data_IF_873319852744
#
_entry.id   IF_873319852744
#
_cell.length_a   1.000
_cell.length_b   1.000
_cell.length_c   1.000
_cell.angle_alpha   90.00
_cell.angle_beta   90.00
_cell.angle_gamma   90.00
#
_symmetry.space_group_name_H-M   'P 1'
#
loop_
_entity.id
_entity.type
_entity.pdbx_description
1 polymer ?
#
# COMPACT_ATOMS: atom_id res chain seq x y z
N UNK A 1 -28.28 -31.15 -35.81
CA UNK A 1 -27.62 -30.23 -37.24
C UNK A 1 -27.60 -29.23 -36.74
N UNK A 2 -28.61 -28.73 -36.21
CA UNK A 2 -29.41 -27.27 -36.23
C UNK A 2 -28.45 -26.18 -35.06
N UNK A 3 -27.78 -26.63 -33.89
CA UNK A 3 -26.99 -26.16 -32.81
C UNK A 3 -25.77 -25.94 -33.49
N UNK A 4 -25.35 -26.73 -34.55
CA UNK A 4 -23.76 -26.60 -35.10
C UNK A 4 -24.21 -25.49 -36.24
N UNK A 5 -24.97 -25.09 -37.01
CA UNK A 5 -25.31 -24.16 -37.87
C UNK A 5 -25.15 -22.46 -36.66
N UNK A 6 -26.04 -22.22 -35.40
CA UNK A 6 -25.92 -21.34 -34.93
C UNK A 6 -24.73 -21.16 -34.34
N UNK A 7 -23.82 -21.83 -33.86
CA UNK A 7 -22.64 -21.75 -33.63
C UNK A 7 -21.65 -21.22 -34.31
N UNK A 8 -21.87 -21.64 -35.99
CA UNK A 8 -21.42 -21.36 -37.10
C UNK A 8 -21.21 -19.74 -37.66
N UNK A 9 -23.00 -19.54 -37.46
CA UNK A 9 -22.86 -18.31 -37.97
C UNK A 9 -22.77 -17.19 -36.77
N UNK A 10 -23.03 -17.60 -35.36
CA UNK A 10 -22.16 -16.62 -34.29
C UNK A 10 -20.74 -16.22 -34.27
N UNK A 11 -19.97 -17.39 -35.08
CA UNK A 11 -18.56 -17.17 -35.12
C UNK A 11 -18.25 -16.47 -36.54
N UNK A 12 -19.25 -16.51 -37.07
CA UNK A 12 -19.05 -15.69 -38.83
C UNK A 12 -18.85 -14.28 -38.53
N UNK A 13 -20.20 -13.78 -37.58
CA UNK A 13 -20.08 -12.56 -37.38
C UNK A 13 -19.16 -12.12 -36.07
N UNK A 14 -18.93 -12.40 -35.39
CA UNK A 14 -17.46 -12.65 -34.65
C UNK A 14 -16.28 -12.01 -35.01
N UNK A 15 -16.17 -12.83 -36.11
CA UNK A 15 -15.14 -12.92 -37.39
C UNK A 15 -15.49 -11.92 -38.24
N UNK A 16 -16.44 -11.51 -38.49
CA UNK A 16 -16.46 -10.43 -39.10
C UNK A 16 -16.43 -8.60 -38.59
N UNK A 17 -16.70 -8.99 -36.95
CA UNK A 17 -16.65 -8.00 -36.17
C UNK A 17 -14.93 -7.46 -36.01
N UNK A 18 -14.12 -8.66 -35.85
CA UNK A 18 -12.80 -8.34 -35.87
C UNK A 18 -11.96 -7.92 -37.01
N UNK A 19 -12.38 -8.73 -38.38
CA UNK A 19 -12.09 -8.00 -39.18
C UNK A 19 -12.47 -6.02 -39.62
N UNK A 20 -13.43 -5.63 -39.05
CA UNK A 20 -14.03 -4.63 -39.03
C UNK A 20 -12.62 -3.91 -38.26
N UNK A 21 -12.89 -4.09 -36.73
CA UNK A 21 -11.50 -4.02 -35.64
C UNK A 21 -10.29 -3.45 -36.09
N UNK A 22 -9.34 -4.67 -36.98
CA UNK A 22 -8.67 -4.83 -37.63
C UNK A 22 -8.25 -3.38 -38.49
N UNK A 23 -9.16 -3.68 -39.68
CA UNK A 23 -9.60 -2.28 -40.37
C UNK A 23 -9.44 -0.69 -39.81
N UNK A 24 -10.21 -0.88 -38.56
CA UNK A 24 -10.41 0.66 -38.31
C UNK A 24 -9.15 0.73 -37.14
N UNK A 25 -7.92 -0.24 -36.59
CA UNK A 25 -6.98 -0.15 -36.15
C UNK A 25 -6.04 0.26 -37.17
N UNK A 26 -5.91 -0.45 -38.39
CA UNK A 26 -4.65 0.05 -39.32
C UNK A 26 -5.26 1.26 -40.31
N UNK A 27 -6.39 1.64 -39.84
CA UNK A 27 -6.95 3.18 -40.68
C UNK A 27 -5.82 4.12 -39.27
N UNK A 28 -6.55 4.19 -38.35
CA UNK A 28 -5.71 4.89 -37.42
C UNK A 28 -4.15 5.00 -37.24
N UNK A 29 -3.68 3.53 -37.41
CA UNK A 29 -1.80 3.22 -37.47
C UNK A 29 -1.62 4.33 -38.60
N UNK A 30 -2.32 4.60 -39.93
CA UNK A 30 -2.15 4.83 -40.94
C UNK A 30 -2.01 6.86 -40.86
N UNK A 31 -3.19 7.16 -40.02
CA UNK A 31 -2.99 8.28 -40.23
C UNK A 31 -2.12 8.94 -38.70
N UNK A 32 -2.31 8.54 -37.69
CA UNK A 32 -1.00 8.88 -36.39
C UNK A 32 0.08 8.70 -37.19
N UNK A 33 0.97 9.77 -37.68
CA UNK A 33 2.58 9.83 -37.57
C UNK A 33 2.95 9.03 -36.93
N UNK A 34 4.28 8.81 -36.37
CA UNK A 34 5.25 8.32 -35.47
C UNK A 34 5.20 8.72 -34.16
N UNK A 35 4.67 10.64 -34.13
CA UNK A 35 4.70 10.78 -32.94
C UNK A 35 3.27 10.35 -32.29
N UNK A 36 2.23 10.16 -33.09
CA UNK A 36 0.75 9.60 -32.43
C UNK A 36 1.29 8.05 -32.08
N UNK A 37 1.90 7.21 -32.58
CA UNK A 37 1.99 5.80 -32.36
C UNK A 37 3.27 5.63 -30.50
N UNK A 38 4.24 6.51 -30.88
CA UNK A 38 4.74 7.08 -29.49
C UNK A 38 3.61 7.71 -28.25
N UNK A 39 3.01 8.68 -28.61
CA UNK A 39 2.05 8.85 -27.68
C UNK A 39 1.15 7.47 -26.77
N UNK A 40 1.08 7.10 -28.02
CA UNK A 40 -0.22 5.56 -27.48
C UNK A 40 0.71 4.89 -27.27
N UNK A 41 1.53 4.39 -27.25
CA UNK A 41 2.45 3.31 -26.33
C UNK A 41 2.30 3.99 -25.18
N UNK A 42 3.14 5.58 -24.95
CA UNK A 42 3.66 5.72 -23.72
C UNK A 42 2.80 5.67 -22.74
N UNK A 43 1.21 6.46 -23.40
CA UNK A 43 -0.02 6.48 -22.72
C UNK A 43 -0.72 5.08 -22.13
N UNK A 44 -0.02 3.99 -23.23
CA UNK A 44 -0.95 2.20 -22.36
C UNK A 44 0.48 2.09 -21.39
N UNK A 45 1.29 2.33 -21.47
CA UNK A 45 2.48 2.12 -20.53
C UNK A 45 2.14 2.32 -19.29
N UNK A 46 1.91 4.04 -19.32
CA UNK A 46 1.98 4.77 -17.95
C UNK A 46 0.35 3.99 -17.42
N UNK A 47 -0.77 3.93 -18.02
CA UNK A 47 -1.80 3.42 -17.87
C UNK A 47 -1.82 1.74 -17.46
N UNK A 48 -0.84 1.84 -17.84
CA UNK A 48 -0.27 -0.06 -17.41
C UNK A 48 0.71 0.29 -15.56
N UNK A 49 1.30 0.70 -15.80
CA UNK A 49 2.14 1.16 -14.58
C UNK A 49 1.07 1.74 -13.48
N UNK A 50 -0.10 2.31 -13.97
CA UNK A 50 -0.90 2.51 -12.64
C UNK A 50 -1.81 1.56 -12.29
N UNK A 51 -2.22 0.42 -13.11
CA UNK A 51 -3.09 -0.79 -12.90
C UNK A 51 -2.12 -1.40 -12.02
N UNK A 52 -1.25 -1.91 -12.59
CA UNK A 52 0.16 -2.77 -11.62
C UNK A 52 0.22 -2.11 -10.14
N UNK A 53 0.38 -0.89 -10.04
CA UNK A 53 0.54 -0.20 -9.13
C UNK A 53 -0.61 -0.13 -7.96
N UNK A 54 -2.42 -0.38 -8.23
CA UNK A 54 -2.82 -0.60 -7.83
C UNK A 54 -3.16 -2.21 -7.37
N UNK A 55 -2.54 -3.18 -8.45
CA UNK A 55 -3.16 -3.99 -8.17
C UNK A 55 -1.56 -5.01 -7.01
N UNK A 56 -0.63 -4.92 -7.29
CA UNK A 56 0.35 -5.46 -6.45
C UNK A 56 -0.10 -4.61 -4.55
N UNK A 57 -0.76 -4.07 -4.69
CA UNK A 57 -1.09 -3.06 -3.07
C UNK A 57 -0.06 -2.05 -2.99
N UNK A 58 0.81 -1.64 -4.27
CA UNK A 58 2.37 -1.05 -4.06
C UNK A 58 1.55 0.57 -3.23
N UNK A 59 1.35 0.98 -2.26
CA UNK A 59 0.83 2.10 -1.21
C UNK A 59 -0.19 1.57 -0.50
N UNK A 60 -0.86 0.33 0.01
CA UNK A 60 -1.13 0.09 0.90
C UNK A 60 -0.84 0.10 1.83
N UNK A 61 -0.82 0.25 3.64
CA UNK A 61 -0.17 -0.26 4.74
C UNK A 61 -0.82 -1.62 5.00
N UNK A 62 0.31 -2.56 5.41
CA UNK A 62 -0.59 -3.87 5.73
C UNK A 62 -1.50 -3.45 6.79
N UNK A 63 -2.08 -4.86 7.21
CA UNK A 63 -3.51 -4.60 7.74
C UNK A 63 -2.30 -5.07 9.40
N UNK A 64 -2.56 -4.28 10.72
CA UNK A 64 -1.65 -4.53 11.60
C UNK A 64 -2.67 -4.02 12.46
N UNK A 65 -2.68 -5.26 13.90
CA UNK A 65 -3.61 -4.77 15.33
C UNK A 65 -2.92 -4.78 16.32
N UNK A 66 -2.54 -3.52 16.47
CA UNK A 66 -1.45 -3.09 17.45
C UNK A 66 -2.24 -2.35 19.10
N UNK A 67 -1.68 -2.44 20.14
CA UNK A 67 -1.72 -2.42 21.71
C UNK A 67 -0.82 -1.98 21.94
N UNK A 68 -0.84 -0.44 22.91
CA UNK A 68 0.31 0.23 23.27
C UNK A 68 -0.14 -0.38 24.88
N UNK A 69 0.59 -0.18 25.89
CA UNK A 69 0.80 -0.38 27.22
C UNK A 69 1.80 0.67 27.96
N UNK A 70 1.70 1.14 29.41
CA UNK A 70 3.03 1.80 29.81
C UNK A 70 2.63 0.70 31.33
N UNK A 71 3.86 0.05 31.50
CA UNK A 71 4.27 -0.78 32.92
C UNK A 71 5.86 -0.63 32.83
N UNK A 72 6.25 -0.03 34.29
CA UNK A 72 7.09 0.06 34.84
C UNK A 72 8.37 1.26 34.49
N UNK A 73 7.27 1.75 34.06
CA UNK A 73 7.94 3.09 33.85
C UNK A 73 8.62 2.81 31.64
N UNK A 74 7.95 2.39 31.13
CA UNK A 74 8.26 1.76 29.62
C UNK A 74 7.14 1.79 29.10
N UNK A 75 7.74 1.96 27.71
CA UNK A 75 6.30 1.96 27.26
C UNK A 75 6.49 1.23 25.90
N UNK A 76 5.76 0.08 26.07
CA UNK A 76 5.36 -1.20 25.34
C UNK A 76 4.38 -1.27 24.21
N UNK A 77 4.91 -2.26 22.81
CA UNK A 77 3.96 -2.00 21.67
C UNK A 77 3.72 -3.90 22.09
N UNK A 78 2.35 -3.86 21.95
CA UNK A 78 2.20 -5.76 21.86
C UNK A 78 1.35 -5.47 20.04
N UNK A 79 1.86 -6.78 19.45
CA UNK A 79 1.50 -6.82 18.11
C UNK A 79 0.36 -7.43 18.67
N UNK A 80 -0.79 -7.83 17.80
CA UNK A 80 -2.20 -8.83 18.02
C UNK A 80 -2.68 -9.56 16.60
N UNK A 81 -1.95 -9.12 15.61
CA UNK A 81 -2.20 -9.38 14.64
C UNK A 81 -1.27 -8.86 13.37
N UNK A 82 -0.94 -9.09 12.03
CA UNK A 82 -0.66 -8.91 11.40
C UNK A 82 1.08 -9.21 11.40
N UNK A 83 1.92 -8.43 10.15
CA UNK A 83 3.57 -9.00 10.14
C UNK A 83 4.03 -7.60 9.29
N UNK A 84 4.72 -7.09 9.75
CA UNK A 84 5.48 -5.95 9.30
C UNK A 84 7.28 -6.11 9.45
N UNK A 85 8.21 -6.61 8.01
CA UNK A 85 9.21 -6.53 8.67
C UNK A 85 9.95 -4.78 9.37
N UNK A 86 10.96 -5.30 10.43
CA UNK A 86 11.58 -4.04 10.66
C UNK A 86 12.26 -2.49 9.67
N UNK A 87 12.50 -3.54 8.92
CA UNK A 87 13.18 -2.31 7.45
C UNK A 87 12.23 -1.59 7.27
N UNK A 88 10.73 -1.83 7.11
CA UNK A 88 9.27 -1.23 6.44
C UNK A 88 8.83 -0.93 7.59
N UNK A 89 9.28 0.26 8.96
CA UNK A 89 8.18 0.16 9.96
C UNK A 89 9.38 1.10 10.69
N UNK A 90 8.74 2.37 11.02
CA UNK A 90 9.66 3.24 11.88
C UNK A 90 8.49 4.13 13.20
N UNK A 91 9.53 4.43 14.00
CA UNK A 91 8.02 4.98 15.39
C UNK A 91 8.58 6.44 16.12
N UNK A 92 7.61 7.19 16.83
CA UNK A 92 8.05 8.48 17.17
C UNK A 92 7.16 8.11 18.57
N UNK A 93 8.01 8.42 19.92
CA UNK A 93 7.25 8.79 21.42
C UNK A 93 8.05 9.97 22.09
N UNK A 94 6.92 10.99 22.09
CA UNK A 94 7.30 11.90 22.84
C UNK A 94 6.12 12.36 23.44
N UNK A 95 6.29 13.12 24.52
CA UNK A 95 5.82 14.09 26.12
C UNK A 95 4.16 15.13 24.88
N UNK A 96 3.16 14.79 25.45
CA UNK A 96 2.39 15.44 24.35
C UNK A 96 2.70 17.10 24.27
N UNK A 97 3.72 17.83 25.71
CA UNK A 97 3.42 18.30 25.59
C UNK A 97 4.27 19.32 25.48
N UNK A 98 5.66 18.51 24.40
CA UNK A 98 6.74 19.11 23.22
C UNK A 98 6.39 18.68 21.96
N UNK A 99 7.05 19.58 21.41
CA UNK A 99 6.68 19.66 19.64
C UNK A 99 7.34 17.89 19.24
N UNK A 100 6.77 17.45 18.24
CA UNK A 100 7.40 16.06 17.81
C UNK A 100 8.78 15.88 17.14
N UNK A 101 9.18 15.06 17.51
CA UNK A 101 10.67 14.77 16.98
C UNK A 101 10.72 14.91 15.57
N UNK A 102 11.40 15.98 14.90
CA UNK A 102 11.77 15.68 13.44
C UNK A 102 12.60 14.01 13.04
N UNK A 103 13.49 13.44 13.57
CA UNK A 103 13.45 12.49 13.40
C UNK A 103 12.58 11.05 14.02
N UNK A 104 12.49 10.11 13.34
CA UNK A 104 12.16 8.85 13.75
C UNK A 104 13.02 7.77 14.14
N UNK A 105 12.38 7.25 15.30
CA UNK A 105 13.23 6.04 15.59
C UNK A 105 13.12 5.09 14.72
N UNK A 106 14.26 4.34 14.31
CA UNK A 106 13.82 3.03 13.30
C UNK A 106 13.31 1.82 14.38
N UNK A 107 12.85 1.10 13.63
CA UNK A 107 11.94 -0.09 14.02
C UNK A 107 13.24 -1.56 14.82
N UNK A 108 12.49 -1.66 16.33
CA UNK A 108 13.89 -2.34 17.05
C UNK A 108 14.28 -3.75 16.48
N UNK A 109 12.94 -4.16 16.14
CA UNK A 109 12.34 -5.43 15.54
C UNK A 109 11.47 -5.53 14.62
N UNK A 110 11.03 -6.92 14.08
CA UNK A 110 9.71 -7.19 12.62
C UNK A 110 8.62 -7.16 14.00
N UNK A 111 7.56 -6.92 13.43
CA UNK A 111 6.30 -6.67 13.93
C UNK A 111 5.69 -8.57 13.84
N UNK A 112 5.86 -9.02 14.84
CA UNK A 112 4.99 -10.64 14.81
C UNK A 112 3.88 -10.39 15.80
N UNK A 113 2.50 -11.37 15.43
CA UNK A 113 1.69 -11.50 16.03
C UNK A 113 2.48 -12.04 17.70
N UNK A 114 1.94 -11.26 18.70
CA UNK A 114 2.34 -12.09 20.23
C UNK A 114 3.44 -11.70 20.76
N UNK A 115 4.11 -10.45 19.47
CA UNK A 115 5.34 -10.31 20.37
C UNK A 115 5.40 -8.56 20.80
N UNK A 116 6.36 -8.62 21.79
CA UNK A 116 6.20 -7.38 22.66
C UNK A 116 7.57 -6.47 22.83
N UNK A 117 7.41 -5.77 21.97
CA UNK A 117 8.25 -4.34 21.59
C UNK A 117 8.96 -3.21 22.86
N UNK A 118 9.65 -3.15 23.29
CA UNK A 118 9.66 -2.52 23.86
C UNK A 118 9.90 -0.53 22.88
N UNK A 119 9.13 0.35 23.10
CA UNK A 119 9.58 1.80 22.17
C UNK A 119 10.06 2.60 23.12
N UNK A 120 10.13 2.87 24.42
CA UNK A 120 10.86 3.78 25.13
C UNK A 120 10.95 3.03 26.46
N UNK A 121 12.41 3.08 27.07
CA UNK A 121 12.89 3.06 28.50
C UNK A 121 12.33 4.29 29.13
N UNK A 122 12.55 4.16 30.35
CA UNK A 122 12.84 5.31 31.23
C UNK A 122 12.06 6.46 31.16
N UNK A 123 10.53 6.34 30.60
CA UNK A 123 10.02 7.10 30.44
C UNK A 123 9.35 7.71 31.78
N UNK A 124 9.08 9.02 31.91
CA UNK A 124 8.59 9.57 33.20
C UNK A 124 7.27 9.55 33.58
N UNK A 125 6.90 9.69 34.64
CA UNK A 125 5.67 10.35 34.69
C UNK A 125 4.87 11.49 33.55
N UNK A 126 4.13 11.54 32.62
CA UNK A 126 3.70 11.60 31.59
C UNK A 126 2.36 11.75 30.67
N UNK A 127 1.87 11.67 29.85
CA UNK A 127 1.11 11.71 29.03
C UNK A 127 1.97 11.73 27.40
N UNK A 128 2.22 10.67 26.70
CA UNK A 128 3.17 10.29 25.49
C UNK A 128 1.80 10.01 24.29
N UNK A 129 2.38 10.67 23.36
CA UNK A 129 1.78 10.27 21.93
C UNK A 129 2.83 9.64 21.52
N UNK A 130 2.28 7.87 21.11
CA UNK A 130 3.35 6.86 20.02
C UNK A 130 2.69 7.21 18.73
N UNK A 131 3.36 7.34 17.79
CA UNK A 131 2.89 7.15 16.45
C UNK A 131 4.20 5.98 15.54
N UNK A 132 3.34 4.98 14.95
CA UNK A 132 3.85 4.32 14.26
C UNK A 132 3.76 4.57 12.68
N UNK A 133 4.93 4.61 11.93
CA UNK A 133 4.43 4.95 10.44
C UNK A 133 5.05 3.69 9.57
N UNK A 134 4.63 3.37 8.15
CA UNK A 134 4.98 2.39 7.00
C UNK A 134 5.86 3.36 6.95
N UNK A 135 7.06 2.85 6.47
CA UNK A 135 8.20 3.70 5.97
C UNK A 135 7.81 3.93 4.44
N UNK A 136 8.00 3.03 3.16
CA UNK A 136 7.34 2.27 2.13
C UNK A 136 6.62 4.01 1.75
N UNK A 137 5.21 3.64 2.50
CA UNK A 137 4.17 4.67 1.89
C UNK A 137 4.29 5.69 3.00
N UNK A 138 4.91 6.12 4.11
CA UNK A 138 4.87 7.68 4.79
C UNK A 138 3.51 7.27 5.26
N UNK A 139 2.78 6.49 5.14
CA UNK A 139 0.98 6.49 6.06
C UNK A 139 1.20 6.01 7.61
N UNK A 140 0.48 6.73 8.52
CA UNK A 140 0.43 5.81 9.77
C UNK A 140 0.07 4.66 9.95
N UNK A 141 0.62 3.68 10.04
CA UNK A 141 0.21 2.36 10.51
C UNK A 141 -1.03 2.71 12.03
N UNK A 142 -0.38 3.55 13.04
CA UNK A 142 -1.07 3.50 14.19
C UNK A 142 -0.65 4.83 14.96
N UNK A 143 -1.92 5.60 16.19
CA UNK A 143 -1.56 6.40 16.88
C UNK A 143 -1.94 6.63 17.63
N UNK A 144 -1.76 6.29 18.57
CA UNK A 144 -2.40 6.54 20.74
C UNK A 144 -1.57 8.02 21.25
N UNK A 145 -2.40 7.76 22.59
CA UNK A 145 -1.86 8.27 23.54
C UNK A 145 -1.96 7.27 24.53
N UNK A 146 -0.78 7.39 25.28
CA UNK A 146 -0.66 6.69 26.48
C UNK A 146 0.05 7.44 27.48
N UNK A 147 -0.65 6.92 28.81
CA UNK A 147 -0.52 8.23 30.46
C UNK A 147 0.54 6.83 30.96
N UNK A 148 2.25 7.11 31.21
CA UNK A 148 2.54 6.51 32.45
C UNK A 148 2.30 7.44 33.85
N UNK A 149 2.06 6.42 34.62
CA UNK A 149 1.87 6.60 35.84
C UNK A 149 3.06 6.39 36.66
N UNK A 150 3.40 7.26 37.52
CA UNK A 150 4.38 7.54 38.52
C UNK A 150 4.16 7.15 40.27
#
# INVERSE_FOLDING_TARGET
MRKIKEIFQRLRRWISKVKEIKKILQYIRRQMGIAGISLSIMSTFVIGSVIVYYATGMGEVPPVELSVAAHDNAITLTVLDGEIPAEDWEYLVFDERVNPPIMWDPAPADMEPGEVIVLKSDARPATYRVQIRHKPTLKFIFETKITVEG
#
